data_IF_532493653860
#
_entry.id   IF_532493653860
#
_cell.length_a   1.000
_cell.length_b   1.000
_cell.length_c   1.000
_cell.angle_alpha   90.00
_cell.angle_beta   90.00
_cell.angle_gamma   90.00
#
_symmetry.space_group_name_H-M   'P 1'
#
loop_
_entity.id
_entity.type
_entity.pdbx_description
1 polymer ?
#
# COMPACT_ATOMS: atom_id res chain seq x y z
N UNK A 1 16.04 10.55 7.41
CA UNK A 1 14.65 11.29 6.55
C UNK A 1 13.44 11.93 7.84
N UNK A 2 12.60 12.53 7.89
CA UNK A 2 11.99 12.57 8.45
C UNK A 2 10.60 12.15 7.83
N UNK A 3 9.76 11.21 8.53
CA UNK A 3 8.56 10.73 7.85
C UNK A 3 7.82 11.97 7.67
N UNK A 4 6.65 11.88 6.87
CA UNK A 4 5.57 12.66 6.92
C UNK A 4 3.98 12.46 7.75
N UNK A 5 3.63 12.83 8.63
CA UNK A 5 2.70 11.82 9.16
C UNK A 5 1.61 12.98 9.11
N UNK A 6 0.55 12.20 8.70
CA UNK A 6 -1.19 12.41 8.54
C UNK A 6 -1.96 12.33 10.19
N UNK A 7 -1.78 11.31 10.73
CA UNK A 7 -2.19 10.64 12.18
C UNK A 7 -1.30 10.35 12.40
N UNK A 8 -1.01 10.16 14.01
CA UNK A 8 -0.95 9.44 14.77
C UNK A 8 -1.25 9.40 16.36
N UNK A 9 -1.97 7.92 16.70
CA UNK A 9 -2.47 7.72 17.72
C UNK A 9 -1.22 6.25 18.67
N UNK A 10 -2.38 5.80 19.97
CA UNK A 10 -1.78 4.58 20.46
C UNK A 10 -1.28 3.43 19.44
N UNK A 11 -2.84 3.47 18.55
CA UNK A 11 -3.03 1.97 18.05
C UNK A 11 -2.02 2.10 16.35
N UNK A 12 -2.66 3.37 15.68
CA UNK A 12 -2.10 3.37 14.71
C UNK A 12 -0.63 4.32 13.91
N UNK A 13 -0.60 4.90 13.02
CA UNK A 13 0.16 5.76 12.23
C UNK A 13 -0.18 6.10 10.61
N UNK A 14 -0.75 6.87 10.30
CA UNK A 14 -0.83 7.15 9.18
C UNK A 14 0.12 8.03 8.89
N UNK A 15 1.14 7.66 7.12
CA UNK A 15 2.00 8.69 6.89
C UNK A 15 1.85 8.85 5.27
N UNK A 16 2.54 9.69 4.55
CA UNK A 16 2.77 9.93 3.22
C UNK A 16 3.69 8.70 3.03
N UNK A 17 3.68 8.34 2.05
CA UNK A 17 5.05 7.28 1.21
C UNK A 17 5.41 8.21 0.00
N UNK A 18 6.48 8.23 0.24
CA UNK A 18 7.20 9.29 -1.36
C UNK A 18 7.27 8.42 -2.25
N UNK A 19 7.34 8.86 -3.29
CA UNK A 19 7.90 8.33 -4.88
C UNK A 19 9.41 7.97 -4.24
N UNK A 20 9.58 6.93 -5.02
CA UNK A 20 11.03 6.11 -4.56
C UNK A 20 11.50 5.43 -3.60
N UNK A 21 10.70 5.86 -2.28
CA UNK A 21 10.95 4.97 -0.67
C UNK A 21 9.86 3.64 -1.24
N UNK A 22 10.76 2.33 -0.67
CA UNK A 22 9.59 0.92 -0.92
C UNK A 22 8.92 1.42 0.74
N UNK A 23 8.13 0.80 0.67
CA UNK A 23 7.31 0.18 2.16
C UNK A 23 7.83 0.03 2.97
N UNK A 24 8.21 -1.41 2.69
CA UNK A 24 9.23 -2.09 3.00
C UNK A 24 10.44 -2.96 1.97
N UNK A 25 11.44 -3.05 2.88
CA UNK A 25 12.65 -3.71 2.00
C UNK A 25 13.38 -4.99 2.35
N UNK A 26 14.35 -5.93 2.10
CA UNK A 26 14.87 -7.12 2.59
C UNK A 26 16.23 -6.45 2.76
N UNK A 27 16.76 -5.77 1.87
CA UNK A 27 17.99 -4.92 1.38
C UNK A 27 18.92 -4.43 2.52
N UNK A 28 19.44 -4.38 3.02
CA UNK A 28 20.35 -3.62 4.42
C UNK A 28 20.80 -2.41 3.85
N UNK A 29 20.79 -1.70 4.32
CA UNK A 29 21.47 0.17 4.52
C UNK A 29 19.93 0.79 3.59
N UNK A 30 19.45 -0.02 2.80
CA UNK A 30 18.19 1.33 2.40
C UNK A 30 17.33 1.77 3.24
N UNK A 31 17.22 2.93 3.35
CA UNK A 31 16.09 3.27 4.03
C UNK A 31 14.20 2.68 3.41
N UNK A 32 13.27 2.64 4.15
CA UNK A 32 11.92 2.21 4.24
C UNK A 32 11.14 2.78 4.53
N UNK A 33 9.66 2.76 4.48
CA UNK A 33 9.02 3.34 5.72
C UNK A 33 8.93 2.51 6.86
N UNK A 34 9.15 1.64 6.86
CA UNK A 34 9.23 0.65 8.64
C UNK A 34 10.07 1.37 8.99
N UNK A 35 11.49 1.00 8.40
CA UNK A 35 12.75 1.59 9.74
C UNK A 35 12.41 3.41 9.75
N UNK A 36 12.28 3.84 8.47
CA UNK A 36 11.87 5.48 8.76
C UNK A 36 10.94 5.55 10.05
N UNK A 37 9.86 4.99 10.30
CA UNK A 37 8.39 5.38 11.17
C UNK A 37 8.84 4.79 12.41
N UNK A 38 9.65 3.55 12.37
CA UNK A 38 10.08 2.61 13.72
C UNK A 38 11.20 3.62 14.27
N UNK A 39 11.89 4.36 13.63
CA UNK A 39 13.00 5.08 14.26
C UNK A 39 11.95 6.25 14.92
N UNK A 40 11.32 6.92 14.24
CA UNK A 40 10.54 8.20 14.68
C UNK A 40 9.59 7.94 16.02
N UNK A 41 8.87 6.46 16.13
CA UNK A 41 8.22 5.62 17.66
C UNK A 41 9.32 5.95 17.85
N UNK A 42 10.65 5.21 18.14
CA UNK A 42 11.95 5.14 18.88
C UNK A 42 12.29 6.60 19.64
N UNK A 43 12.63 7.21 19.15
CA UNK A 43 12.78 8.99 19.19
C UNK A 43 11.70 9.56 20.27
N UNK A 44 10.63 9.21 20.12
CA UNK A 44 9.47 10.42 20.73
C UNK A 44 8.72 9.21 22.12
N UNK A 45 9.37 7.78 21.89
CA UNK A 45 9.02 7.31 23.47
C UNK A 45 10.28 7.30 24.05
N UNK A 46 9.56 7.23 25.50
CA UNK A 46 10.46 7.64 27.04
C UNK A 46 10.82 6.23 26.94
N UNK A 47 10.06 4.90 26.74
CA UNK A 47 10.81 3.41 26.62
C UNK A 47 11.56 3.33 25.92
N UNK A 48 12.87 3.46 25.73
CA UNK A 48 13.69 3.12 24.67
C UNK A 48 13.50 1.69 24.09
N UNK A 49 12.60 1.52 24.10
CA UNK A 49 12.33 -0.22 23.26
C UNK A 49 12.53 -0.08 21.53
N UNK A 50 12.15 -1.38 21.00
CA UNK A 50 12.31 -1.72 19.47
C UNK A 50 10.75 -1.58 19.57
N UNK A 51 10.05 -0.52 18.47
CA UNK A 51 8.58 -0.40 18.66
C UNK A 51 8.27 -1.58 17.93
N UNK A 52 6.99 -2.22 18.07
CA UNK A 52 6.13 -2.96 16.61
C UNK A 52 5.44 -1.83 16.11
N UNK A 53 5.60 -2.38 14.84
CA UNK A 53 4.87 -1.85 13.78
C UNK A 53 4.41 -2.60 12.70
N UNK A 54 3.66 -3.18 12.34
CA UNK A 54 3.27 -4.09 11.24
C UNK A 54 2.24 -3.32 10.26
N UNK A 55 2.58 -3.47 9.05
CA UNK A 55 2.66 -3.45 7.48
C UNK A 55 1.02 -3.83 7.15
N UNK A 56 0.19 -2.69 7.26
CA UNK A 56 -1.61 -3.68 6.45
C UNK A 56 -1.25 -3.73 5.21
N UNK A 57 -0.78 -2.53 4.54
CA UNK A 57 -0.52 -2.55 3.03
C UNK A 57 0.28 -2.31 2.30
N UNK A 58 0.75 -2.45 1.21
CA UNK A 58 1.57 -1.71 0.45
C UNK A 58 1.43 -0.85 -0.77
N UNK A 59 1.97 0.26 -1.30
CA UNK A 59 2.42 0.59 -2.36
C UNK A 59 3.99 0.51 -2.92
N UNK A 60 3.84 0.44 -4.05
CA UNK A 60 4.82 -0.01 -5.17
C UNK A 60 6.13 1.21 -4.74
N UNK A 61 7.29 0.67 -5.17
CA UNK A 61 8.38 2.06 -4.94
C UNK A 61 8.04 3.10 -5.46
N UNK A 62 8.21 3.23 -6.75
CA UNK A 62 7.70 4.45 -7.39
C UNK A 62 6.37 5.54 -7.10
N UNK A 63 5.52 4.59 -6.39
CA UNK A 63 4.21 4.97 -5.97
C UNK A 63 4.38 6.21 -4.76
N UNK A 64 3.75 7.07 -4.85
CA UNK A 64 3.69 7.60 -3.89
C UNK A 64 1.88 7.61 -3.49
N UNK A 65 1.62 7.86 -1.86
CA UNK A 65 0.17 7.80 -1.67
C UNK A 65 0.37 7.66 0.33
N UNK A 66 -0.99 7.89 0.53
CA UNK A 66 -0.91 7.16 2.22
C UNK A 66 -1.19 5.64 2.50
N UNK A 67 -0.13 5.49 3.58
CA UNK A 67 -0.71 4.18 4.47
C UNK A 67 -0.58 4.09 5.68
N UNK A 68 -1.39 3.19 6.31
CA UNK A 68 -1.69 2.94 7.42
C UNK A 68 -0.46 1.82 8.05
N UNK A 69 0.09 1.84 9.32
CA UNK A 69 0.43 0.92 9.77
C UNK A 69 0.26 0.76 11.49
N UNK A 70 -0.11 -0.41 11.86
CA UNK A 70 -0.84 -0.67 13.01
C UNK A 70 0.95 -1.14 14.29
N UNK A 71 0.53 0.12 15.27
CA UNK A 71 1.43 0.15 16.67
C UNK A 71 1.18 -1.37 17.53
N UNK A 72 0.01 -1.47 17.54
CA UNK A 72 -0.23 -2.93 18.22
C UNK A 72 -0.62 -4.20 17.77
N UNK A 73 -0.52 -5.49 18.01
CA UNK A 73 -1.16 -6.32 18.08
C UNK A 73 -2.63 -6.03 17.43
N UNK A 74 -3.13 -5.78 18.17
CA UNK A 74 -4.64 -5.96 18.11
C UNK A 74 -5.31 -4.84 16.78
N UNK A 75 -4.45 -3.75 16.84
CA UNK A 75 -4.72 -2.77 16.13
C UNK A 75 -4.16 -3.34 14.48
N UNK A 76 -3.42 -4.15 14.25
CA UNK A 76 -2.89 -4.84 13.18
C UNK A 76 -4.12 -6.01 12.49
N UNK A 77 -4.54 -6.49 13.49
CA UNK A 77 -5.62 -7.75 13.28
C UNK A 77 -6.57 -6.84 13.12
N UNK A 78 -7.12 -5.97 13.46
CA UNK A 78 -8.37 -5.54 12.86
C UNK A 78 -8.47 -5.19 11.84
N UNK A 79 -7.32 -3.98 11.54
CA UNK A 79 -6.92 -3.64 9.68
C UNK A 79 -7.19 -4.43 9.07
N UNK A 80 -6.31 -5.61 9.20
CA UNK A 80 -6.03 -6.36 8.20
C UNK A 80 -7.61 -7.29 8.30
N UNK A 81 -8.36 -7.30 9.20
CA UNK A 81 -9.71 -7.93 8.88
C UNK A 81 -10.62 -6.87 8.27
N UNK A 82 -10.88 -5.63 8.44
CA UNK A 82 -11.23 -4.99 7.52
C UNK A 82 -10.84 -4.82 6.25
N UNK A 83 -9.24 -4.84 6.07
CA UNK A 83 -8.79 -5.30 4.92
C UNK A 83 -9.11 -5.96 3.63
N UNK A 84 -9.80 -7.32 4.38
CA UNK A 84 -10.12 -8.15 4.09
C UNK A 84 -11.49 -8.43 3.76
N UNK A 85 -12.19 -7.83 4.52
CA UNK A 85 -14.03 -7.69 4.57
C UNK A 85 -14.85 -6.69 3.57
N UNK A 86 -13.88 -6.18 2.62
CA UNK A 86 -13.71 -4.91 2.25
C UNK A 86 -14.14 -3.51 2.36
N UNK A 87 -14.60 -3.53 3.84
CA UNK A 87 -14.54 -2.55 4.70
C UNK A 87 -13.39 -1.33 4.31
N UNK A 88 -12.05 -1.99 3.75
CA UNK A 88 -11.11 -1.05 3.63
C UNK A 88 -10.86 -0.43 2.15
N UNK A 89 -11.53 0.71 1.90
CA UNK A 89 -11.17 1.27 0.87
C UNK A 89 -10.37 1.58 0.45
N UNK A 90 -9.64 1.10 -1.00
CA UNK A 90 -8.54 1.42 -1.75
C UNK A 90 -8.97 2.70 -3.25
N UNK A 91 -8.54 3.59 -2.89
CA UNK A 91 -8.71 4.76 -3.59
C UNK A 91 -7.15 5.10 -4.75
N UNK A 92 -6.99 5.21 -5.83
CA UNK A 92 -5.95 5.52 -6.40
C UNK A 92 -6.66 6.60 -7.40
N UNK A 93 -5.11 7.10 -7.96
CA UNK A 93 -5.17 8.31 -9.24
C UNK A 93 -4.31 7.70 -10.20
N UNK A 94 -4.39 7.62 -11.41
CA UNK A 94 -3.13 7.05 -12.02
C UNK A 94 -3.91 8.41 -13.96
N UNK A 95 -2.60 8.69 -14.05
CA UNK A 95 -2.30 8.93 -15.65
C UNK A 95 -2.22 8.14 -16.45
N UNK A 96 -3.49 8.54 -17.47
CA UNK A 96 -3.75 7.68 -18.80
C UNK A 96 -3.17 7.81 -20.11
N UNK A 97 -2.59 7.28 -20.97
CA UNK A 97 -2.25 7.33 -22.46
C UNK A 97 -3.76 6.97 -22.80
N UNK A 98 -4.28 7.98 -23.78
CA UNK A 98 -5.37 7.79 -23.82
C UNK A 98 -6.60 8.05 -22.91
N UNK A 99 -8.00 7.68 -24.18
CA UNK A 99 -9.38 8.00 -23.36
C UNK A 99 -9.70 6.56 -23.48
N UNK A 100 -10.23 6.03 -22.31
CA UNK A 100 -11.07 4.99 -21.84
C UNK A 100 -12.95 5.81 -22.96
N UNK A 101 -13.56 4.38 -23.21
CA UNK A 101 -14.40 4.48 -24.41
C UNK A 101 -15.81 4.98 -23.72
N UNK A 102 -15.44 4.92 -21.98
CA UNK A 102 -16.23 5.44 -20.98
C UNK A 102 -15.62 6.32 -19.48
N UNK A 103 -16.60 7.25 -18.95
CA UNK A 103 -16.73 8.05 -18.02
C UNK A 103 -16.13 7.29 -16.86
N UNK A 104 -17.07 6.09 -16.58
CA UNK A 104 -16.99 5.03 -15.43
C UNK A 104 -17.12 3.72 -16.27
N UNK A 105 -16.18 2.48 -15.06
CA UNK A 105 -16.16 1.53 -15.67
C UNK A 105 -15.67 0.36 -14.53
N UNK A 106 -15.67 -0.86 -15.17
CA UNK A 106 -15.20 -2.16 -14.22
C UNK A 106 -14.14 -2.51 -15.48
N UNK A 107 -13.03 -3.31 -14.43
CA UNK A 107 -11.92 -3.64 -15.27
C UNK A 107 -11.87 -4.75 -14.50
N UNK A 108 -11.71 -6.54 -14.74
CA UNK A 108 -12.05 -7.66 -14.11
C UNK A 108 -11.24 -8.53 -15.07
N UNK A 109 -10.15 -8.92 -14.18
CA UNK A 109 -9.04 -9.92 -15.22
C UNK A 109 -8.45 -10.76 -14.66
N UNK A 110 -8.21 -12.23 -14.74
CA UNK A 110 -7.34 -13.13 -14.07
C UNK A 110 -5.86 -12.83 -14.22
N UNK A 111 -5.49 -12.69 -13.29
CA UNK A 111 -3.69 -12.52 -13.23
C UNK A 111 -3.30 -14.06 -12.33
N UNK A 112 -1.84 -13.74 -13.09
CA UNK A 112 -0.66 -15.09 -12.16
C UNK A 112 0.48 -13.64 -12.32
N UNK A 113 1.20 -14.51 -11.10
CA UNK A 113 2.31 -13.59 -10.59
C UNK A 113 3.43 -14.25 -10.97
N UNK A 114 4.49 -14.03 -11.81
CA UNK A 114 5.78 -14.38 -12.26
C UNK A 114 6.50 -14.34 -9.93
N UNK A 115 7.02 -15.64 -9.73
CA UNK A 115 7.70 -14.37 -8.42
C UNK A 115 9.35 -14.46 -9.12
N UNK A 116 9.39 -15.28 -10.25
CA UNK A 116 11.14 -14.38 -10.77
C UNK A 116 11.56 -13.42 -11.09
N UNK A 117 10.51 -12.95 -11.89
CA UNK A 117 10.06 -11.29 -12.35
C UNK A 117 9.85 -10.39 -11.68
N UNK A 118 8.91 -10.59 -10.60
CA UNK A 118 8.24 -10.22 -9.66
C UNK A 118 7.06 -8.90 -10.90
N UNK A 119 6.12 -9.63 -11.46
CA UNK A 119 5.49 -9.43 -12.73
C UNK A 119 4.20 -9.84 -12.54
N UNK A 120 3.00 -9.54 -12.72
CA UNK A 120 1.85 -9.90 -13.12
C UNK A 120 1.28 -9.81 -14.38
N UNK A 121 0.97 -11.50 -14.96
CA UNK A 121 0.59 -10.92 -16.64
C UNK A 121 -1.11 -11.27 -16.66
N UNK A 122 -1.68 -11.15 -17.22
CA UNK A 122 -3.12 -11.57 -17.99
C UNK A 122 -2.93 -13.13 -18.03
N UNK A 123 -4.50 -13.95 -17.46
CA UNK A 123 -3.99 -15.37 -18.15
C UNK A 123 -5.88 -15.52 -17.66
N UNK A 124 -6.07 -16.55 -18.24
CA UNK A 124 -7.67 -17.27 -18.04
C UNK A 124 -7.58 -17.89 -16.71
N UNK A 125 -8.98 -18.04 -16.57
CA UNK A 125 -9.29 -18.63 -14.86
C UNK A 125 -9.00 -20.44 -14.71
N UNK A 126 -8.43 -20.80 -15.55
CA UNK A 126 -8.05 -22.17 -15.45
C UNK A 126 -6.31 -22.27 -15.30
N UNK A 127 -5.48 -21.12 -15.50
CA UNK A 127 -4.41 -20.92 -15.26
C UNK A 127 -4.16 -21.37 -13.59
N UNK A 128 -2.67 -21.75 -13.85
CA UNK A 128 -3.00 -22.57 -12.06
C UNK A 128 -1.94 -21.45 -11.21
N UNK A 129 -3.00 -20.86 -10.41
CA UNK A 129 -2.73 -19.85 -9.11
C UNK A 129 -2.96 -18.27 -9.76
N UNK A 130 -4.23 -18.81 -10.86
CA UNK A 130 -4.63 -17.45 -11.22
C UNK A 130 -5.71 -16.30 -9.89
N UNK A 131 -5.65 -15.23 -10.03
CA UNK A 131 -6.38 -14.75 -9.25
C UNK A 131 -6.80 -13.73 -9.62
N UNK A 132 -8.25 -13.50 -9.62
CA UNK A 132 -9.26 -12.25 -9.69
C UNK A 132 -9.16 -11.00 -9.68
N UNK A 133 -8.76 -10.20 -10.57
CA UNK A 133 -8.13 -8.62 -10.14
C UNK A 133 -9.53 -8.01 -10.58
N UNK A 134 -10.12 -6.82 -9.43
CA UNK A 134 -10.90 -6.29 -10.07
C UNK A 134 -11.16 -4.73 -9.76
N UNK A 135 -11.66 -3.77 -10.50
CA UNK A 135 -11.16 -2.78 -9.81
C UNK A 135 -12.16 -1.61 -10.69
N UNK A 136 -12.90 -0.49 -10.33
CA UNK A 136 -14.13 0.07 -10.77
C UNK A 136 -13.45 1.48 -10.83
N UNK A 137 -13.22 2.32 -12.20
CA UNK A 137 -12.45 3.54 -12.20
C UNK A 137 -13.70 4.55 -12.32
N UNK A 138 -13.12 5.57 -12.29
CA UNK A 138 -13.81 7.09 -12.97
C UNK A 138 -13.06 7.84 -13.60
N UNK A 139 -13.46 8.74 -14.63
CA UNK A 139 -12.55 9.17 -15.47
C UNK A 139 -12.37 10.79 -14.90
N UNK A 140 -11.97 11.63 -14.72
CA UNK A 140 -11.57 12.32 -13.71
C UNK A 140 -11.15 13.39 -15.20
N UNK A 141 -11.30 14.69 -15.50
CA UNK A 141 -11.16 15.24 -16.81
C UNK A 141 -10.25 16.18 -15.97
N UNK A 142 -9.41 16.14 -15.88
CA UNK A 142 -8.31 17.14 -15.35
C UNK A 142 -7.30 18.21 -16.52
N UNK A 143 -8.00 18.71 -16.91
CA UNK A 143 -7.62 20.03 -17.97
C UNK A 143 -6.01 20.30 -17.47
N UNK A 144 -4.98 19.78 -17.97
CA UNK A 144 -3.29 19.91 -17.41
C UNK A 144 -3.30 21.65 -18.24
#
# INVERSE_FOLDING_TARGET
MKPHILYEDQDIIVCLKPAGIPTQTSRPGLPDMVSILKNHIYQNSAHKKQPYLAVIHRLDQPVEGLLVFAKTPAAAKELNRQLQSFGFGKYYQAVLLGCPQTADGILEDYLVKDGRTNTSRICTEETPDAKVARLSYHLSLIHI
#
